data_IF_767469353002
#
_entry.id   IF_767469353002
#
_cell.length_a   1.000
_cell.length_b   1.000
_cell.length_c   1.000
_cell.angle_alpha   90.00
_cell.angle_beta   90.00
_cell.angle_gamma   90.00
#
_symmetry.space_group_name_H-M   'P 1'
#
loop_
_entity.id
_entity.type
_entity.pdbx_description
1 polymer ?
#
# COMPACT_ATOMS: atom_id res chain seq x y z
N UNK A 1 -79.80 38.38 -22.54
CA UNK A 1 -79.85 37.41 -23.45
C UNK A 1 -78.15 37.42 -24.18
N UNK A 2 -77.61 36.52 -24.62
CA UNK A 2 -76.62 36.26 -25.22
C UNK A 2 -75.33 37.53 -25.22
N UNK A 3 -74.09 36.90 -25.13
CA UNK A 3 -73.76 35.27 -25.37
C UNK A 3 -72.21 34.86 -24.51
N UNK A 4 -72.72 33.93 -23.69
CA UNK A 4 -71.54 33.27 -23.30
C UNK A 4 -71.31 31.76 -24.44
N UNK A 5 -70.32 32.03 -25.46
CA UNK A 5 -69.86 30.96 -25.90
C UNK A 5 -68.27 31.40 -26.58
N UNK A 6 -67.93 30.11 -26.65
CA UNK A 6 -66.71 29.27 -27.29
C UNK A 6 -65.40 30.39 -26.93
N UNK A 7 -64.66 29.31 -25.94
CA UNK A 7 -63.34 29.27 -25.67
C UNK A 7 -62.99 27.81 -25.61
N UNK A 8 -63.13 27.18 -27.13
CA UNK A 8 -62.25 25.37 -26.96
C UNK A 8 -61.18 25.39 -27.93
N UNK A 9 -59.91 26.12 -27.71
CA UNK A 9 -58.73 25.43 -28.63
C UNK A 9 -57.26 25.41 -28.21
N UNK A 10 -56.58 26.00 -27.32
CA UNK A 10 -55.92 26.55 -27.01
C UNK A 10 -55.14 25.85 -25.46
N UNK A 11 -55.32 24.68 -25.37
CA UNK A 11 -55.13 23.66 -23.70
C UNK A 11 -54.94 22.64 -23.89
N UNK A 12 -54.28 22.10 -25.55
CA UNK A 12 -54.07 20.92 -26.23
C UNK A 12 -52.89 20.26 -26.86
N UNK A 13 -52.57 21.17 -27.14
CA UNK A 13 -51.22 21.03 -28.08
C UNK A 13 -50.22 21.62 -27.21
N UNK A 14 -50.00 21.19 -26.25
CA UNK A 14 -48.66 21.48 -25.26
C UNK A 14 -48.44 20.50 -24.45
N UNK A 15 -48.74 19.22 -24.17
CA UNK A 15 -48.60 17.92 -23.75
C UNK A 15 -48.22 16.30 -24.87
N UNK A 16 -47.80 16.76 -25.71
CA UNK A 16 -47.31 16.10 -26.38
C UNK A 16 -45.60 15.86 -27.51
N UNK A 17 -45.05 16.62 -27.22
CA UNK A 17 -43.84 16.88 -27.36
C UNK A 17 -43.13 16.04 -26.38
N UNK A 18 -42.94 14.99 -26.00
CA UNK A 18 -42.30 13.67 -25.22
C UNK A 18 -41.31 14.15 -26.35
N UNK A 19 -40.47 14.72 -25.72
CA UNK A 19 -38.61 14.41 -26.08
C UNK A 19 -38.42 12.96 -26.09
N UNK A 20 -38.69 12.42 -26.91
CA UNK A 20 -38.49 11.10 -27.00
C UNK A 20 -36.63 11.52 -27.26
N UNK A 21 -35.61 10.86 -26.08
CA UNK A 21 -33.94 11.18 -25.88
C UNK A 21 -33.90 10.13 -27.09
N UNK A 22 -33.24 11.13 -28.28
CA UNK A 22 -32.58 10.64 -28.66
C UNK A 22 -31.46 9.41 -28.54
N UNK A 23 -31.25 8.01 -29.09
CA UNK A 23 -29.61 7.21 -28.81
C UNK A 23 -28.59 8.36 -29.60
N UNK A 24 -27.87 8.27 -28.65
CA UNK A 24 -26.04 9.58 -29.22
C UNK A 24 -25.24 8.52 -28.84
N UNK A 25 -24.26 8.49 -30.02
CA UNK A 25 -23.80 7.70 -30.31
C UNK A 25 -22.19 8.61 -30.42
N UNK A 26 -20.94 8.00 -30.00
CA UNK A 26 -20.02 9.41 -30.16
C UNK A 26 -18.61 8.47 -30.48
N UNK A 27 -17.74 8.28 -31.57
CA UNK A 27 -17.37 7.34 -31.82
C UNK A 27 -16.09 8.29 -30.84
N UNK A 28 -14.77 7.30 -31.64
CA UNK A 28 -13.34 7.03 -31.46
C UNK A 28 -12.76 8.45 -31.84
N UNK A 29 -13.27 8.49 -32.98
CA UNK A 29 -12.66 9.93 -33.41
C UNK A 29 -13.68 11.24 -33.06
N UNK A 30 -14.48 10.78 -32.19
CA UNK A 30 -15.31 12.04 -31.89
C UNK A 30 -16.40 12.92 -32.68
N UNK A 31 -16.78 11.55 -33.12
CA UNK A 31 -18.01 12.19 -34.52
C UNK A 31 -19.49 11.71 -33.68
N UNK A 32 -20.43 12.52 -33.92
CA UNK A 32 -21.51 12.32 -32.89
C UNK A 32 -22.45 11.65 -34.10
N UNK A 33 -23.25 10.53 -33.70
CA UNK A 33 -23.74 9.54 -34.88
C UNK A 33 -25.20 10.20 -33.77
N UNK A 34 -26.21 10.42 -34.34
CA UNK A 34 -27.95 10.44 -33.77
C UNK A 34 -28.76 9.17 -34.45
N UNK A 35 -28.96 8.30 -34.16
CA UNK A 35 -29.84 7.05 -34.47
C UNK A 35 -30.74 6.47 -33.43
N UNK A 36 -30.61 4.94 -33.94
CA UNK A 36 -31.77 4.28 -32.39
C UNK A 36 -30.91 2.63 -32.79
N UNK A 37 -30.34 2.67 -31.25
CA UNK A 37 -29.83 1.67 -30.84
C UNK A 37 -30.57 0.56 -30.73
N UNK A 38 -30.44 -0.68 -31.47
CA UNK A 38 -30.86 -2.12 -31.80
C UNK A 38 -30.61 -2.61 -30.89
N UNK A 39 -29.58 -3.05 -30.34
CA UNK A 39 -29.29 -3.70 -29.73
C UNK A 39 -27.54 -3.20 -28.78
N UNK A 40 -26.81 -4.20 -27.50
CA UNK A 40 -25.72 -3.53 -27.16
C UNK A 40 -25.52 -4.50 -25.88
N UNK A 41 -23.89 -4.63 -26.55
CA UNK A 41 -23.65 -5.85 -26.05
C UNK A 41 -21.77 -5.53 -25.48
N UNK A 42 -20.85 -6.32 -24.80
CA UNK A 42 -19.57 -5.93 -24.65
C UNK A 42 -19.13 -5.44 -26.13
N UNK A 43 -19.11 -6.58 -27.00
CA UNK A 43 -18.52 -7.01 -28.42
C UNK A 43 -18.73 -6.12 -29.23
N UNK A 44 -20.45 -6.03 -29.37
CA UNK A 44 -20.46 -5.22 -30.47
C UNK A 44 -21.87 -4.32 -30.13
N UNK A 45 -21.91 -3.42 -31.10
CA UNK A 45 -23.20 -1.98 -30.77
C UNK A 45 -23.52 -2.14 -32.11
N UNK A 46 -25.21 -2.12 -31.79
CA UNK A 46 -25.79 -2.61 -33.10
C UNK A 46 -26.72 -1.45 -33.35
N UNK A 47 -26.73 -0.55 -34.81
CA UNK A 47 -27.69 0.46 -34.49
C UNK A 47 -27.98 1.02 -35.95
N UNK A 48 -28.91 2.17 -36.10
CA UNK A 48 -29.16 2.41 -37.08
C UNK A 48 -29.31 3.49 -37.26
N UNK A 49 -28.98 4.52 -38.25
CA UNK A 49 -28.86 6.05 -38.52
C UNK A 49 -30.53 6.59 -38.96
N UNK A 50 -30.65 6.08 -39.95
CA UNK A 50 -31.91 6.19 -40.58
C UNK A 50 -33.11 5.50 -39.83
N UNK A 51 -34.44 5.61 -39.63
CA UNK A 51 -35.40 5.14 -39.63
C UNK A 51 -36.13 4.98 -40.72
N UNK A 52 -36.00 5.18 -41.89
CA UNK A 52 -36.46 4.81 -42.91
C UNK A 52 -35.74 3.83 -44.10
N UNK A 53 -34.48 3.62 -43.31
CA UNK A 53 -33.50 3.02 -44.24
C UNK A 53 -33.12 1.06 -42.97
N UNK A 54 -33.61 0.57 -43.50
CA UNK A 54 -33.49 -1.06 -42.67
C UNK A 54 -32.31 -0.96 -42.54
N UNK A 55 -30.97 -0.06 -42.69
CA UNK A 55 -29.59 -1.06 -42.57
C UNK A 55 -28.93 -0.54 -41.19
N UNK A 56 -29.06 -1.96 -40.81
CA UNK A 56 -27.76 -2.20 -39.53
C UNK A 56 -26.59 -1.72 -39.69
N UNK A 57 -26.19 -1.11 -38.91
CA UNK A 57 -24.51 -1.19 -38.69
C UNK A 57 -24.32 -2.07 -37.31
N UNK A 58 -23.23 -2.78 -37.86
CA UNK A 58 -22.85 -3.44 -36.41
C UNK A 58 -21.31 -2.91 -36.36
N UNK A 59 -21.02 -2.44 -35.32
CA UNK A 59 -19.31 -2.39 -35.45
C UNK A 59 -19.09 -2.63 -33.92
N UNK A 60 -17.76 -2.99 -33.97
CA UNK A 60 -17.06 -3.04 -32.16
C UNK A 60 -18.03 -2.18 -31.41
N UNK A 61 -17.95 -2.54 -30.55
CA UNK A 61 -18.56 -1.26 -29.08
C UNK A 61 -17.41 -0.86 -28.51
N UNK A 62 -16.18 -1.27 -28.48
CA UNK A 62 -14.79 -0.64 -28.95
C UNK A 62 -14.50 0.83 -29.63
N UNK A 63 -15.21 0.76 -30.60
CA UNK A 63 -15.11 2.02 -31.53
C UNK A 63 -15.75 2.98 -31.07
N UNK A 64 -16.91 3.22 -30.01
CA UNK A 64 -17.80 3.83 -29.31
C UNK A 64 -17.04 4.50 -27.77
N UNK A 65 -17.12 5.41 -28.04
CA UNK A 65 -16.30 6.69 -26.67
C UNK A 65 -17.65 6.75 -25.70
N UNK A 66 -18.88 6.84 -26.31
CA UNK A 66 -20.20 7.28 -25.72
C UNK A 66 -21.30 6.73 -25.85
N UNK A 67 -22.19 6.09 -25.86
CA UNK A 67 -23.28 4.81 -25.80
C UNK A 67 -24.27 5.39 -25.05
N UNK A 68 -25.35 6.15 -25.54
CA UNK A 68 -26.96 6.87 -24.59
C UNK A 68 -27.96 6.35 -25.53
N UNK A 69 -28.52 5.56 -24.69
CA UNK A 69 -30.01 4.89 -25.54
C UNK A 69 -31.20 5.95 -24.93
N UNK A 70 -31.91 6.53 -25.72
CA UNK A 70 -32.72 7.30 -24.71
C UNK A 70 -31.88 7.98 -23.72
N UNK A 71 -32.61 8.31 -22.24
CA UNK A 71 -31.91 8.67 -21.03
C UNK A 71 -31.01 8.01 -20.16
N UNK A 72 -30.68 6.74 -20.55
CA UNK A 72 -30.08 5.30 -20.03
C UNK A 72 -28.59 5.54 -20.79
N UNK A 73 -27.57 6.11 -19.81
CA UNK A 73 -26.14 5.89 -20.40
C UNK A 73 -25.65 4.57 -20.34
N UNK A 74 -25.58 4.02 -21.83
CA UNK A 74 -25.06 2.53 -21.65
C UNK A 74 -23.30 2.44 -21.58
N UNK A 75 -22.67 3.31 -22.21
CA UNK A 75 -21.04 2.82 -22.11
C UNK A 75 -20.76 5.08 -22.10
N UNK A 76 -19.84 4.69 -20.97
CA UNK A 76 -19.31 6.43 -21.11
C UNK A 76 -17.67 5.92 -21.01
N UNK A 77 -17.21 6.61 -21.58
CA UNK A 77 -15.58 6.40 -21.49
C UNK A 77 -15.28 7.06 -20.20
N UNK A 78 -13.83 6.34 -19.57
CA UNK A 78 -13.42 6.96 -18.67
C UNK A 78 -12.07 6.61 -18.67
N UNK A 79 -11.37 8.16 -17.98
CA UNK A 79 -9.85 7.96 -18.43
C UNK A 79 -9.14 6.58 -17.36
N UNK A 80 -8.24 5.95 -17.53
CA UNK A 80 -7.55 5.11 -16.98
C UNK A 80 -6.52 6.43 -16.28
N UNK A 81 -4.90 5.99 -15.62
CA UNK A 81 -4.44 6.81 -15.02
C UNK A 81 -2.91 6.27 -15.11
N UNK A 82 -1.90 6.57 -15.62
CA UNK A 82 -0.96 5.64 -15.50
C UNK A 82 0.18 6.90 -14.72
N UNK A 83 0.96 6.18 -13.66
CA UNK A 83 1.70 6.96 -12.69
C UNK A 83 3.01 6.42 -13.51
N UNK A 84 3.95 6.97 -13.64
CA UNK A 84 5.50 6.62 -13.46
C UNK A 84 6.72 6.93 -12.38
N UNK A 85 7.37 6.20 -12.60
CA UNK A 85 8.33 6.26 -11.42
C UNK A 85 9.05 7.53 -11.15
N UNK A 86 9.08 8.29 -12.06
CA UNK A 86 9.43 10.06 -12.03
C UNK A 86 8.40 10.61 -11.43
N UNK A 87 7.10 9.98 -11.02
CA UNK A 87 5.92 10.37 -9.77
C UNK A 87 5.23 11.48 -11.26
N UNK A 88 5.12 11.19 -12.46
CA UNK A 88 4.40 12.08 -13.55
C UNK A 88 2.83 11.24 -13.58
N UNK A 89 1.74 11.89 -13.94
CA UNK A 89 0.49 11.32 -13.67
C UNK A 89 0.30 11.66 -15.20
N UNK A 90 -0.17 10.10 -16.02
CA UNK A 90 -0.59 10.69 -17.39
C UNK A 90 -2.48 9.76 -17.19
N UNK A 91 -3.05 10.84 -17.65
CA UNK A 91 -4.65 10.49 -17.93
C UNK A 91 -4.43 9.64 -19.23
N UNK A 92 -4.75 8.50 -19.26
CA UNK A 92 -4.95 7.47 -20.58
C UNK A 92 -5.61 6.50 -20.59
N UNK A 93 -6.19 5.71 -21.36
CA UNK A 93 -6.87 4.81 -21.65
C UNK A 93 -5.76 3.65 -22.31
N UNK A 94 -5.66 2.63 -21.30
CA UNK A 94 -4.97 1.80 -21.38
C UNK A 94 -5.66 0.47 -22.11
N UNK A 95 -4.68 0.06 -23.42
CA UNK A 95 -5.22 -0.86 -24.52
C UNK A 95 -4.60 -2.37 -24.33
N UNK A 96 -3.42 -2.03 -23.96
CA UNK A 96 -2.66 -3.80 -23.46
C UNK A 96 -1.73 -3.56 -22.55
N UNK A 97 -1.63 -4.63 -22.03
CA UNK A 97 -0.32 -4.64 -20.97
C UNK A 97 0.58 -5.55 -20.90
N UNK A 98 1.58 -5.64 -21.50
CA UNK A 98 2.77 -6.55 -22.14
C UNK A 98 3.96 -7.16 -21.58
N UNK A 99 4.64 -8.03 -21.02
CA UNK A 99 5.38 -8.45 -20.46
C UNK A 99 6.18 -7.16 -20.23
N UNK A 100 6.69 -5.91 -21.30
CA UNK A 100 7.39 -5.45 -21.12
C UNK A 100 7.51 -3.54 -21.46
N UNK A 101 6.03 -3.90 -21.80
CA UNK A 101 5.49 -2.31 -22.70
C UNK A 101 4.33 -2.45 -21.71
N UNK A 102 3.77 -1.26 -21.85
CA UNK A 102 2.40 -0.44 -21.37
C UNK A 102 1.24 0.46 -22.79
N UNK A 103 1.25 -0.18 -23.31
CA UNK A 103 0.53 0.42 -24.12
C UNK A 103 -1.02 1.47 -24.14
N UNK A 104 -1.33 2.58 -24.70
CA UNK A 104 -2.35 3.30 -24.20
C UNK A 104 -2.40 4.47 -25.26
N UNK A 105 -3.48 5.37 -25.48
CA UNK A 105 -3.79 6.11 -26.01
C UNK A 105 -4.19 7.38 -25.27
N UNK A 106 -3.53 8.21 -25.07
CA UNK A 106 -4.87 10.01 -24.70
C UNK A 106 -6.10 10.38 -25.61
N UNK A 107 -7.32 10.53 -24.60
CA UNK A 107 -8.09 11.50 -25.25
C UNK A 107 -8.42 12.84 -24.35
N UNK A 108 -8.12 13.55 -25.80
CA UNK A 108 -8.06 15.05 -25.89
C UNK A 108 -9.01 15.49 -26.88
N UNK A 109 -11.02 14.90 -27.20
CA UNK A 109 -11.72 15.24 -27.80
C UNK A 109 -11.65 14.06 -29.11
N UNK A 110 -10.38 13.69 -29.53
CA UNK A 110 -10.11 13.20 -30.62
C UNK A 110 -9.11 11.92 -29.38
N UNK A 111 -9.40 10.26 -30.29
CA UNK A 111 -8.04 9.49 -30.25
C UNK A 111 -6.83 9.81 -30.14
N UNK A 112 -5.83 10.02 -30.05
CA UNK A 112 -4.45 9.87 -30.03
C UNK A 112 -4.23 8.12 -30.68
N UNK A 113 -3.04 8.32 -31.18
CA UNK A 113 -2.50 7.51 -31.59
C UNK A 113 -1.66 6.63 -30.20
N UNK A 114 -1.63 5.66 -30.59
CA UNK A 114 -1.15 4.57 -29.87
C UNK A 114 0.21 4.73 -29.31
N UNK A 115 0.45 4.76 -27.78
CA UNK A 115 1.82 5.13 -27.40
C UNK A 115 1.83 4.13 -26.89
N UNK A 116 3.45 3.83 -26.05
CA UNK A 116 4.16 2.77 -25.51
C UNK A 116 5.03 3.16 -24.53
N UNK A 117 5.20 3.28 -23.54
CA UNK A 117 6.03 3.07 -22.51
C UNK A 117 6.14 1.88 -22.08
N UNK A 118 7.82 1.57 -21.51
CA UNK A 118 8.60 1.05 -20.49
C UNK A 118 8.21 0.37 -19.42
N UNK A 119 7.42 -0.62 -19.21
CA UNK A 119 6.81 -1.39 -17.76
C UNK A 119 7.80 -0.79 -16.70
N UNK A 120 8.69 -1.03 -17.10
CA UNK A 120 10.07 -0.83 -16.03
C UNK A 120 9.91 0.74 -15.39
N UNK A 121 9.70 1.48 -16.35
CA UNK A 121 9.33 3.56 -16.04
C UNK A 121 7.74 3.88 -15.28
N UNK A 122 7.02 2.36 -15.43
CA UNK A 122 5.80 2.92 -15.12
C UNK A 122 5.96 1.78 -13.43
N UNK A 123 5.41 3.06 -12.47
CA UNK A 123 5.16 2.53 -11.40
C UNK A 123 3.10 1.81 -10.97
N UNK A 124 2.65 2.58 -11.41
CA UNK A 124 1.21 2.10 -11.09
C UNK A 124 0.22 2.39 -12.64
N UNK A 125 -0.78 1.62 -12.97
CA UNK A 125 -1.68 1.66 -13.69
C UNK A 125 -2.97 1.88 -13.06
N UNK A 126 -3.60 2.88 -12.93
CA UNK A 126 -5.15 2.96 -12.35
C UNK A 126 -5.66 2.86 -12.98
N UNK A 127 -6.90 1.83 -13.17
CA UNK A 127 -8.03 1.71 -13.92
C UNK A 127 -9.49 2.43 -13.65
N UNK A 128 -9.80 2.92 -14.45
CA UNK A 128 -11.20 3.51 -14.13
C UNK A 128 -12.65 2.97 -13.46
N UNK A 129 -12.14 1.17 -13.23
CA UNK A 129 -13.14 0.74 -12.44
C UNK A 129 -12.84 0.39 -11.16
N UNK A 130 -11.70 1.24 -10.79
CA UNK A 130 -10.80 1.29 -9.28
C UNK A 130 -9.57 0.17 -9.06
N UNK A 131 -9.95 -0.67 -10.01
CA UNK A 131 -8.26 -1.73 -9.94
C UNK A 131 -7.20 -1.28 -10.06
N UNK A 132 -6.45 -1.48 -9.77
CA UNK A 132 -4.91 -1.35 -9.86
C UNK A 132 -3.47 -2.16 -9.94
N UNK A 133 -2.78 -2.12 -11.05
CA UNK A 133 -1.59 -3.17 -11.72
C UNK A 133 -0.46 -2.38 -11.33
N UNK A 134 0.22 -2.66 -10.48
CA UNK A 134 1.49 -2.39 -9.91
C UNK A 134 3.15 -2.89 -10.46
N UNK A 135 3.70 -2.10 -11.22
CA UNK A 135 4.81 -2.63 -12.11
C UNK A 135 6.10 -2.73 -11.34
N UNK A 136 6.11 -2.10 -9.89
CA UNK A 136 7.16 -2.57 -9.10
C UNK A 136 7.47 -4.49 -8.86
N UNK A 137 8.47 -4.71 -9.46
CA UNK A 137 8.93 -5.94 -9.70
C UNK A 137 9.17 -5.91 -7.61
N UNK A 138 8.55 -7.05 -7.05
CA UNK A 138 7.87 -7.31 -5.78
C UNK A 138 9.71 -8.03 -6.00
N UNK A 139 11.18 -7.53 -6.09
CA UNK A 139 11.41 -7.98 -5.00
C UNK A 139 11.19 -7.33 -3.95
N UNK A 140 10.83 -8.44 -3.09
CA UNK A 140 10.15 -8.52 -1.44
C UNK A 140 11.90 -7.75 -1.08
N UNK A 141 11.76 -6.16 -0.86
CA UNK A 141 12.42 -5.22 0.11
C UNK A 141 11.80 -6.13 0.62
N UNK A 142 12.76 -6.89 2.19
CA UNK A 142 11.81 -7.19 3.84
C UNK A 142 11.14 -5.66 3.98
N UNK A 143 9.65 -6.07 4.55
CA UNK A 143 9.33 -4.91 4.98
C UNK A 143 10.22 -3.54 5.56
N UNK A 144 9.81 -2.47 4.90
CA UNK A 144 10.63 -1.64 5.24
C UNK A 144 10.48 -1.34 7.27
N UNK A 145 11.33 -2.17 7.56
CA UNK A 145 11.17 -2.29 9.14
C UNK A 145 12.11 -1.21 9.19
N UNK A 146 10.78 -0.21 10.18
CA UNK A 146 11.19 0.88 10.79
C UNK A 146 12.87 0.75 11.41
N UNK A 147 14.17 1.64 11.11
CA UNK A 147 15.56 1.06 11.52
C UNK A 147 15.46 0.74 13.27
N UNK A 148 14.44 1.49 13.62
CA UNK A 148 14.12 1.34 15.46
C UNK A 148 14.08 -0.11 15.29
N UNK A 149 12.78 -0.92 14.67
CA UNK A 149 12.88 -2.27 15.07
C UNK A 149 13.71 -3.07 14.33
N UNK A 150 14.72 -2.80 12.97
CA UNK A 150 15.43 -3.11 12.69
C UNK A 150 16.56 -3.66 13.31
N UNK A 151 17.05 -2.56 14.47
CA UNK A 151 18.10 -2.81 15.41
C UNK A 151 17.19 -3.57 16.66
N UNK A 152 16.17 -3.23 17.20
CA UNK A 152 15.53 -4.71 17.76
C UNK A 152 15.52 -6.32 17.80
N UNK A 153 15.48 -6.39 16.23
CA UNK A 153 15.65 -7.67 15.76
C UNK A 153 17.01 -8.33 15.75
N UNK A 154 17.97 -7.01 15.28
CA UNK A 154 19.43 -7.00 15.51
C UNK A 154 20.25 -7.53 16.70
N UNK A 155 19.43 -6.96 17.48
CA UNK A 155 19.76 -7.20 18.87
C UNK A 155 19.08 -8.04 19.25
N UNK A 156 17.76 -8.77 18.88
CA UNK A 156 17.63 -9.72 19.43
C UNK A 156 18.39 -10.89 19.03
N UNK A 157 19.38 -10.98 18.05
CA UNK A 157 20.09 -12.25 17.39
C UNK A 157 21.42 -12.33 17.64
N UNK A 158 22.24 -10.66 17.90
CA UNK A 158 23.55 -10.55 17.54
C UNK A 158 24.21 -9.71 19.15
N UNK A 159 23.14 -9.72 19.96
CA UNK A 159 23.43 -8.86 21.19
C UNK A 159 23.77 -9.98 22.11
N UNK A 160 25.10 -9.85 22.51
CA UNK A 160 25.70 -10.70 23.56
C UNK A 160 26.40 -9.99 24.56
N UNK A 161 25.70 -10.34 26.32
CA UNK A 161 26.27 -9.60 27.21
C UNK A 161 27.73 -9.93 27.38
N UNK A 162 28.81 -9.08 28.15
CA UNK A 162 30.59 -9.31 28.39
C UNK A 162 29.93 -10.41 29.32
N UNK A 163 30.64 -11.87 29.07
CA UNK A 163 30.87 -13.17 30.00
C UNK A 163 31.82 -12.63 31.32
N UNK A 164 32.59 -11.45 31.24
CA UNK A 164 33.25 -11.18 32.79
C UNK A 164 32.09 -10.13 33.29
N UNK A 165 31.29 -9.49 32.86
CA UNK A 165 30.51 -8.76 33.29
C UNK A 165 29.48 -9.56 34.49
N UNK A 166 29.13 -10.81 33.44
CA UNK A 166 28.48 -11.99 34.44
C UNK A 166 29.35 -12.61 35.47
N UNK A 167 30.00 -12.83 34.95
CA UNK A 167 31.50 -13.57 36.41
C UNK A 167 31.50 -12.54 37.38
N UNK A 168 31.41 -11.44 37.34
CA UNK A 168 31.17 -10.17 37.95
C UNK A 168 30.40 -10.20 39.09
N UNK A 169 29.09 -10.07 38.63
CA UNK A 169 27.63 -10.14 39.21
C UNK A 169 27.98 -11.40 40.53
N UNK A 170 28.09 -12.94 40.07
CA UNK A 170 28.39 -13.89 40.29
C UNK A 170 28.71 -13.74 41.75
N UNK A 171 29.84 -12.86 41.48
CA UNK A 171 30.85 -12.13 42.99
C UNK A 171 30.26 -11.48 43.63
N UNK A 172 29.73 -10.60 43.49
CA UNK A 172 29.07 -9.63 43.93
C UNK A 172 28.05 -10.18 44.82
N UNK A 173 26.94 -11.45 44.10
CA UNK A 173 25.89 -12.17 44.71
C UNK A 173 26.24 -12.87 45.95
N UNK A 174 27.45 -13.53 45.69
CA UNK A 174 28.16 -14.14 47.12
C UNK A 174 28.84 -13.67 48.07
N UNK A 175 28.85 -12.31 47.99
CA UNK A 175 29.27 -11.29 48.96
C UNK A 175 28.01 -10.22 49.36
N UNK A 176 26.98 -10.74 48.74
CA UNK A 176 25.25 -9.91 48.97
C UNK A 176 25.33 -9.17 50.07
N UNK A 177 26.01 -9.78 51.65
CA UNK A 177 25.66 -9.76 52.90
C UNK A 177 26.36 -8.34 53.27
N UNK A 178 27.57 -7.87 52.27
CA UNK A 178 28.25 -6.89 52.24
C UNK A 178 26.92 -5.86 51.47
N UNK A 179 26.51 -4.70 52.19
CA UNK A 179 25.47 -4.00 51.62
C UNK A 179 26.13 -3.42 50.30
N UNK A 180 27.65 -2.42 50.20
CA UNK A 180 28.18 -2.28 48.81
C UNK A 180 27.84 -3.35 47.85
N UNK A 181 28.12 -4.59 47.92
CA UNK A 181 28.06 -5.71 47.26
C UNK A 181 26.76 -5.44 46.23
N UNK A 182 25.28 -5.34 46.67
CA UNK A 182 23.89 -5.52 46.61
C UNK A 182 23.63 -4.08 45.81
N UNK A 183 24.45 -2.84 46.14
CA UNK A 183 24.26 -1.63 45.67
C UNK A 183 24.85 -1.93 44.18
N UNK A 184 26.43 -2.41 44.29
CA UNK A 184 27.10 -2.41 43.15
C UNK A 184 26.59 -3.14 41.86
N UNK A 185 25.73 -4.86 42.53
CA UNK A 185 25.30 -5.17 41.35
C UNK A 185 23.82 -4.84 40.74
N UNK A 186 23.04 -4.44 41.75
CA UNK A 186 22.22 -3.67 40.98
C UNK A 186 22.50 -2.22 39.79
N UNK A 187 23.13 -1.41 40.32
CA UNK A 187 24.62 -0.30 39.51
C UNK A 187 24.57 -1.00 38.60
N UNK A 188 25.40 -2.14 38.18
CA UNK A 188 26.08 -2.35 36.75
C UNK A 188 24.62 -3.35 36.26
N UNK A 189 23.57 -4.03 36.49
CA UNK A 189 22.46 -4.34 36.00
C UNK A 189 21.84 -3.06 34.89
N UNK A 190 21.22 -1.97 35.76
CA UNK A 190 21.27 -0.91 35.02
C UNK A 190 21.27 -0.06 34.29
N UNK A 191 22.91 0.12 34.90
CA UNK A 191 23.42 1.21 33.78
C UNK A 191 23.55 0.69 31.97
N UNK A 192 23.55 1.47 30.85
CA UNK A 192 23.25 1.52 29.59
C UNK A 192 24.26 0.13 29.52
N UNK A 193 24.24 -0.77 28.59
CA UNK A 193 25.27 -1.49 28.11
C UNK A 193 26.51 -0.68 27.38
N UNK A 194 27.63 -0.40 27.26
CA UNK A 194 28.83 0.44 26.87
C UNK A 194 29.31 -0.26 25.05
N UNK A 195 29.28 -1.94 25.53
CA UNK A 195 29.46 -2.34 23.89
C UNK A 195 28.31 -2.97 23.05
N UNK A 196 28.02 -1.82 22.37
CA UNK A 196 27.00 -2.74 21.37
C UNK A 196 27.28 -3.50 19.87
N UNK A 197 28.55 -3.40 19.90
CA UNK A 197 29.55 -3.74 18.36
C UNK A 197 29.22 -5.40 18.31
N UNK A 198 29.14 -5.96 17.67
CA UNK A 198 28.84 -7.27 17.32
C UNK A 198 29.57 -7.53 15.57
N UNK A 199 31.05 -8.14 15.50
CA UNK A 199 31.61 -8.75 14.17
C UNK A 199 30.38 -9.54 13.54
N UNK A 200 29.21 -10.32 13.95
CA UNK A 200 28.61 -10.95 13.64
C UNK A 200 27.01 -9.92 12.93
N UNK A 201 27.11 -8.80 13.75
CA UNK A 201 26.08 -7.53 13.38
C UNK A 201 26.39 -7.60 11.93
N UNK A 202 25.21 -7.66 10.73
CA UNK A 202 25.87 -7.08 9.29
C UNK A 202 25.34 -5.54 9.20
N UNK A 203 24.63 -4.67 10.06
CA UNK A 203 24.08 -4.00 10.38
C UNK A 203 24.72 -2.77 11.53
N UNK A 204 26.21 -3.10 11.88
CA UNK A 204 26.90 -2.62 12.79
C UNK A 204 26.97 -1.02 12.65
N UNK A 205 27.36 -0.47 11.29
CA UNK A 205 28.16 0.46 10.95
C UNK A 205 26.49 1.99 11.36
N UNK A 206 25.14 0.97 11.61
CA UNK A 206 24.11 1.78 11.79
C UNK A 206 24.19 2.05 13.65
N UNK A 207 24.78 1.51 13.96
CA UNK A 207 25.02 1.80 15.42
C UNK A 207 25.78 2.87 15.76
N UNK A 208 26.66 3.75 14.80
CA UNK A 208 26.77 5.15 14.88
C UNK A 208 26.07 5.94 13.84
N UNK A 209 25.58 5.40 12.89
CA UNK A 209 25.41 6.52 11.56
C UNK A 209 23.52 6.67 11.89
N UNK A 210 22.88 5.72 12.48
CA UNK A 210 21.96 5.72 12.66
C UNK A 210 20.64 6.06 14.28
N UNK A 211 20.32 6.91 14.65
CA UNK A 211 20.11 7.33 15.33
C UNK A 211 18.68 6.61 16.42
N UNK A 212 17.73 6.55 15.29
CA UNK A 212 16.32 4.99 15.54
C UNK A 212 17.00 3.67 15.38
N UNK A 213 17.84 3.17 14.72
CA UNK A 213 18.84 1.55 15.03
C UNK A 213 19.40 1.60 16.06
N UNK A 214 19.98 2.44 16.28
CA UNK A 214 20.84 2.25 18.16
C UNK A 214 19.56 2.36 18.92
N UNK A 215 18.74 3.54 18.72
CA UNK A 215 17.62 3.57 19.81
C UNK A 215 16.81 2.06 20.10
N UNK A 216 16.48 1.61 19.04
CA UNK A 216 15.95 -0.09 18.70
C UNK A 216 16.91 -1.11 19.18
N UNK A 217 18.42 -1.10 19.19
CA UNK A 217 18.99 -1.76 19.59
C UNK A 217 19.12 -1.75 20.76
N UNK A 218 19.95 -0.56 21.27
CA UNK A 218 19.87 -0.24 22.74
C UNK A 218 18.31 -0.86 23.74
N UNK A 219 17.39 -0.68 23.34
CA UNK A 219 16.44 -1.19 24.07
C UNK A 219 16.21 -2.72 24.09
N UNK A 220 16.77 -3.42 23.44
CA UNK A 220 16.57 -5.09 23.49
C UNK A 220 18.09 -5.39 24.22
N UNK A 221 18.78 -4.75 23.89
CA UNK A 221 20.50 -4.50 24.78
C UNK A 221 20.41 -4.73 26.78
N UNK A 222 19.47 -3.70 26.78
CA UNK A 222 19.69 -3.25 28.15
C UNK A 222 18.51 -4.46 29.09
N UNK A 223 17.78 -5.03 27.89
CA UNK A 223 16.96 -6.37 28.59
C UNK A 223 17.66 -7.09 28.90
N UNK A 224 18.41 -7.70 28.10
CA UNK A 224 19.16 -8.70 27.59
C UNK A 224 20.41 -8.77 29.14
N UNK A 225 20.99 -7.64 28.96
CA UNK A 225 22.33 -7.21 29.85
C UNK A 225 21.32 -7.48 31.68
N UNK A 226 19.74 -6.70 31.88
CA UNK A 226 19.72 -6.82 33.06
C UNK A 226 19.56 -8.06 33.32
N UNK A 227 18.94 -8.87 32.53
CA UNK A 227 18.43 -10.49 32.80
C UNK A 227 19.99 -11.16 33.37
N UNK A 228 20.51 -11.25 32.59
CA UNK A 228 22.11 -11.94 32.21
C UNK A 228 22.66 -11.51 33.92
N UNK A 229 22.93 -10.37 34.26
CA UNK A 229 23.21 -9.72 35.44
C UNK A 229 22.64 -10.06 36.86
N UNK A 230 21.44 -9.95 36.69
CA UNK A 230 20.45 -10.68 37.59
C UNK A 230 20.41 -12.10 37.95
N UNK A 231 20.31 -12.74 37.10
CA UNK A 231 20.61 -14.06 36.83
C UNK A 231 22.07 -14.99 37.60
N UNK A 232 23.18 -13.72 36.82
CA UNK A 232 24.64 -13.98 37.54
C UNK A 232 24.50 -13.73 39.23
N UNK A 233 23.90 -12.38 39.70
CA UNK A 233 23.75 -12.19 40.95
C UNK A 233 22.77 -12.69 41.78
N UNK A 234 21.82 -13.45 41.56
CA UNK A 234 20.94 -14.52 42.51
C UNK A 234 21.38 -15.73 42.16
N UNK A 235 22.19 -16.04 41.08
CA UNK A 235 23.24 -17.49 41.17
C UNK A 235 24.44 -17.27 41.84
N UNK A 236 25.06 -16.17 42.56
CA UNK A 236 26.54 -15.92 43.65
C UNK A 236 25.22 -15.86 44.82
N UNK A 237 23.95 -15.55 45.34
CA UNK A 237 23.45 -15.37 46.32
C UNK A 237 23.25 -17.06 47.14
N UNK A 238 22.85 -18.10 45.23
CA UNK A 238 22.46 -19.25 46.34
C UNK A 238 23.44 -19.92 46.06
N UNK A 239 24.68 -19.67 45.73
CA UNK A 239 25.62 -20.47 45.71
C UNK A 239 26.42 -20.47 47.40
N UNK A 240 26.29 -18.66 48.01
CA UNK A 240 26.56 -18.35 49.36
C UNK A 240 25.63 -19.26 50.04
N UNK A 241 24.39 -19.08 50.39
CA UNK A 241 23.51 -19.87 50.97
C UNK A 241 23.72 -21.65 51.30
N UNK A 242 24.09 -21.77 49.93
CA UNK A 242 23.94 -23.20 49.96
C UNK A 242 25.26 -23.78 51.02
N UNK A 243 26.39 -22.98 50.74
CA UNK A 243 27.65 -23.46 51.48
C UNK A 243 27.89 -23.35 52.66
N UNK A 244 26.41 -21.66 53.42
CA UNK A 244 26.62 -22.06 55.03
C UNK A 244 25.73 -22.67 55.20
N UNK A 245 24.44 -23.44 54.70
CA UNK A 245 23.47 -24.35 55.02
C UNK A 245 24.66 -25.66 54.72
N UNK A 246 25.16 -26.15 53.85
CA UNK A 246 26.25 -27.39 54.00
C UNK A 246 27.35 -27.39 55.04
N UNK A 247 27.71 -26.15 55.58
CA UNK A 247 28.95 -26.04 56.64
C UNK A 247 27.92 -26.02 57.88
N UNK A 248 26.65 -25.85 58.42
CA UNK A 248 26.12 -26.06 58.91
C UNK A 248 25.53 -27.33 59.50
N UNK A 249 25.28 -28.11 58.53
CA UNK A 249 24.86 -29.81 58.34
C UNK A 249 26.34 -30.42 59.18
N UNK A 250 27.24 -30.31 58.74
CA UNK A 250 28.69 -30.48 59.33
C UNK A 250 29.41 -30.44 60.39
N UNK A 251 28.79 -29.51 60.90
CA UNK A 251 29.22 -29.02 62.13
C UNK A 251 28.03 -29.49 63.67
#
# INVERSE_FOLDING_TARGET
>A
MKALNKIPLLLLIWVCGGYVAQDTLVTVEGKVLTGRIIDFSTDFTSYSLDTSVKEVAMIPTQQFIVIKQGDKLLKSYKNDTIITKDGQIIPCKIVAIDPDLVSFFHYSYRVSNVQSLMKGSVLLVKFSDGTKERFDQVIQAPYSTSSFELGMQDAKNYYKPEGGMIVGEVLLGLTHVLMASAIAGTVIAYVPPTKLSSVNNPNNLMLSSDAAYKEGYLSVAKKKKRAACSAGFLSGMAAFWATILISINYL
#
